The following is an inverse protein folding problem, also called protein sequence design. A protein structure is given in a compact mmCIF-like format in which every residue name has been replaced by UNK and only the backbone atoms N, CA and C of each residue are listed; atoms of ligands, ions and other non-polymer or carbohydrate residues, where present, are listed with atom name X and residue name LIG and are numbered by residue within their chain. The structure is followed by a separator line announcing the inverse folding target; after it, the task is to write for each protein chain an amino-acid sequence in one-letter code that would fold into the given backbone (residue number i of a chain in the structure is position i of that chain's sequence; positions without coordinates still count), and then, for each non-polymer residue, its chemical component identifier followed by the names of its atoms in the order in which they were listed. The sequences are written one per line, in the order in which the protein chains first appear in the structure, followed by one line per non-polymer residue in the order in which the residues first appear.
data_IF_058605071225
#
_entry.id   IF_058605071225
#
_cell.length_a   1.000
_cell.length_b   1.000
_cell.length_c   1.000
_cell.angle_alpha   90.00
_cell.angle_beta   90.00
_cell.angle_gamma   90.00
#
_symmetry.space_group_name_H-M   'P 1'
#
loop_
_entity.id
_entity.type
_entity.pdbx_description
1 polymer ?
#
# COMPACT_ATOMS: atom_id res chain seq x y z
N UNK A 1 -10.35 -0.69 5.39
CA UNK A 1 -9.56 0.23 4.16
C UNK A 1 -10.58 1.21 3.65
N UNK A 2 -9.22 2.27 3.57
CA UNK A 2 -9.64 3.59 3.59
C UNK A 2 -9.10 3.71 1.87
N UNK A 3 -9.92 4.05 1.05
CA UNK A 3 -9.42 4.95 -0.41
C UNK A 3 -10.11 6.04 -0.68
N UNK A 4 -8.86 7.06 -1.39
CA UNK A 4 -9.19 8.38 -1.40
C UNK A 4 -8.99 8.81 -2.90
N UNK A 5 -9.13 9.77 -3.31
CA UNK A 5 -8.52 9.89 -4.66
C UNK A 5 -8.49 11.62 -4.69
N UNK A 6 -8.98 12.33 -3.35
CA UNK A 6 -8.40 13.88 -3.16
C UNK A 6 -7.23 13.36 -2.01
N UNK A 7 -5.90 13.89 -2.22
CA UNK A 7 -4.80 13.86 -1.18
C UNK A 7 -4.50 15.34 -1.45
N UNK A 8 -4.48 15.76 -0.25
CA UNK A 8 -3.79 16.98 0.14
C UNK A 8 -2.23 16.81 0.86
N UNK A 9 -1.15 17.09 -0.08
CA UNK A 9 0.38 16.94 0.33
C UNK A 9 0.53 18.36 1.27
N UNK A 10 1.18 18.22 2.39
CA UNK A 10 1.12 18.73 3.51
C UNK A 10 2.73 19.61 3.24
N UNK A 11 3.53 18.57 3.02
CA UNK A 11 5.40 18.56 3.20
C UNK A 11 5.76 18.05 1.73
N UNK A 12 6.72 18.25 1.74
CA UNK A 12 7.55 17.37 0.63
C UNK A 12 7.52 16.76 -0.80
N UNK A 13 7.62 15.88 -1.60
CA UNK A 13 7.47 15.79 -2.75
C UNK A 13 6.83 14.35 -2.96
N UNK A 14 6.36 13.55 -1.96
CA UNK A 14 5.22 12.59 -2.15
C UNK A 14 4.02 12.78 -2.20
N UNK A 15 3.35 13.00 -3.53
CA UNK A 15 2.44 13.43 -4.23
C UNK A 15 1.58 12.39 -4.84
N UNK A 16 0.99 11.43 -4.43
CA UNK A 16 0.99 9.89 -5.27
C UNK A 16 -0.97 10.77 -5.87
N UNK A 17 -0.89 10.23 -7.07
CA UNK A 17 -2.37 10.43 -7.46
C UNK A 17 -3.76 9.71 -6.89
N UNK A 18 -3.39 8.71 -6.21
CA UNK A 18 -3.75 7.24 -5.43
C UNK A 18 -2.86 6.74 -4.41
N UNK A 19 -3.90 7.10 -3.40
CA UNK A 19 -3.39 6.34 -1.73
C UNK A 19 -4.31 5.28 -1.26
N UNK A 20 -3.84 4.25 -0.69
CA UNK A 20 -4.84 3.02 -0.27
C UNK A 20 -4.32 2.66 0.90
N UNK A 21 -5.20 2.40 2.28
CA UNK A 21 -4.58 2.19 3.64
C UNK A 21 -5.28 1.12 3.77
N UNK A 22 -4.56 0.12 4.54
CA UNK A 22 -4.76 -0.96 4.48
C UNK A 22 -4.42 -1.60 6.47
N UNK A 23 -5.29 -2.03 6.63
CA UNK A 23 -5.75 -2.33 8.15
C UNK A 23 -5.29 -3.89 8.46
N UNK A 24 -4.27 -4.30 9.06
CA UNK A 24 -4.27 -5.92 9.73
C UNK A 24 -4.18 -5.87 10.71
N UNK A 25 -4.48 -6.87 11.29
CA UNK A 25 -4.35 -7.12 12.81
C UNK A 25 -3.30 -7.19 13.81
N UNK A 26 -1.79 -7.44 13.02
CA UNK A 26 -0.40 -7.33 13.42
C UNK A 26 0.52 -7.19 11.73
N UNK A 27 1.79 -7.13 12.46
CA UNK A 27 2.75 -6.80 11.09
C UNK A 27 2.82 -8.27 10.79
N UNK A 28 2.45 -9.80 10.87
CA UNK A 28 2.67 -10.73 10.73
C UNK A 28 1.66 -11.19 9.44
N UNK A 29 0.56 -10.93 10.24
CA UNK A 29 -0.50 -11.02 8.96
C UNK A 29 -0.40 -10.18 7.62
N UNK A 30 -0.20 -8.73 7.64
CA UNK A 30 0.52 -8.07 6.66
C UNK A 30 1.63 -8.86 5.83
N UNK A 31 2.29 -9.32 6.51
CA UNK A 31 3.82 -10.53 5.65
C UNK A 31 3.32 -11.28 4.71
N UNK A 32 2.50 -12.20 5.78
CA UNK A 32 1.81 -13.11 5.16
C UNK A 32 0.87 -13.09 4.03
N UNK A 33 -0.02 -12.05 4.36
CA UNK A 33 -0.96 -11.71 2.86
C UNK A 33 0.00 -10.98 1.61
N UNK A 34 1.04 -10.46 1.88
CA UNK A 34 1.90 -9.13 0.92
C UNK A 34 2.50 -10.20 0.31
N UNK A 35 3.30 -11.37 0.53
CA UNK A 35 4.27 -12.73 0.31
C UNK A 35 3.36 -13.56 -0.07
N UNK A 36 2.36 -13.50 -0.25
CA UNK A 36 0.96 -14.61 -0.21
C UNK A 36 0.92 -15.32 -1.89
N UNK A 37 1.07 -16.26 -2.11
CA UNK A 37 0.49 -16.94 -3.49
C UNK A 37 -0.87 -16.13 -4.38
N UNK A 38 -1.61 -15.78 -3.64
CA UNK A 38 -2.81 -15.12 -4.13
C UNK A 38 -3.31 -13.72 -4.42
N UNK A 39 -1.80 -13.34 -3.58
CA UNK A 39 -1.72 -11.54 -3.76
C UNK A 39 -0.19 -11.64 -4.85
N UNK A 40 0.39 -12.66 -5.38
CA UNK A 40 1.82 -12.48 -6.18
C UNK A 40 1.26 -11.63 -7.52
N UNK A 41 0.42 -12.45 -8.23
CA UNK A 41 0.16 -12.15 -9.74
C UNK A 41 -0.27 -10.63 -9.90
N UNK A 42 -1.36 -10.47 -9.19
CA UNK A 42 -1.95 -8.67 -8.55
C UNK A 42 -1.16 -7.79 -8.25
N UNK A 43 0.32 -7.88 -7.45
CA UNK A 43 1.73 -7.25 -6.74
C UNK A 43 2.42 -7.19 -8.49
N UNK A 44 3.01 -8.02 -9.25
CA UNK A 44 3.02 -7.74 -10.53
C UNK A 44 2.35 -6.91 -11.44
N UNK A 45 1.37 -7.55 -11.82
CA UNK A 45 0.75 -6.54 -12.44
C UNK A 45 0.31 -5.04 -11.91
N UNK A 46 0.24 -5.00 -10.66
CA UNK A 46 0.39 -3.67 -10.24
C UNK A 46 1.62 -2.53 -10.13
N UNK A 47 3.12 -3.58 -10.20
CA UNK A 47 4.01 -3.08 -10.25
C UNK A 47 4.82 -2.88 -12.17
N UNK A 48 3.85 -3.64 -13.02
CA UNK A 48 4.59 -3.46 -14.39
C UNK A 48 3.32 -2.03 -14.58
N UNK A 49 2.10 -1.53 -14.73
CA UNK A 49 1.28 -0.22 -15.16
C UNK A 49 1.73 0.66 -13.85
N UNK A 50 2.42 1.12 -12.81
CA UNK A 50 2.51 2.10 -11.75
C UNK A 50 3.31 2.06 -11.30
N UNK A 51 4.74 2.93 -11.15
CA UNK A 51 5.54 3.15 -9.95
C UNK A 51 4.65 3.66 -8.86
N UNK A 52 5.28 3.13 -7.66
CA UNK A 52 4.19 3.07 -6.62
C UNK A 52 4.95 2.86 -5.21
N UNK A 53 5.16 4.11 -3.83
CA UNK A 53 5.52 3.52 -2.97
C UNK A 53 4.96 2.57 -2.38
N UNK A 54 5.13 1.63 -0.88
CA UNK A 54 4.50 1.21 -0.37
C UNK A 54 5.40 1.10 1.09
N UNK A 55 4.81 1.51 1.71
CA UNK A 55 5.12 1.27 3.41
C UNK A 55 4.15 0.60 4.62
N UNK A 56 4.75 -0.40 5.28
CA UNK A 56 4.43 -0.97 6.36
C UNK A 56 4.67 -0.57 7.39
N UNK A 57 3.52 -0.33 8.21
CA UNK A 57 3.68 0.74 10.06
C UNK A 57 3.18 -0.06 11.08
N UNK A 58 3.91 -0.53 12.18
CA UNK A 58 3.41 -0.80 13.31
C UNK A 58 3.17 0.07 14.49
N UNK A 59 2.05 -0.40 14.87
CA UNK A 59 1.76 1.18 16.42
C UNK A 59 2.42 0.78 17.04
N UNK A 60 3.13 1.72 17.54
CA UNK A 60 3.39 1.26 19.55
C UNK A 60 2.67 1.18 20.47
#
# INVERSE_FOLDING_TARGET
MVRSSIIKVIEENWDPERMTIIAFPDMESLKNWYESDEYADLKVMRQAVMASNAMAVEGL
#
